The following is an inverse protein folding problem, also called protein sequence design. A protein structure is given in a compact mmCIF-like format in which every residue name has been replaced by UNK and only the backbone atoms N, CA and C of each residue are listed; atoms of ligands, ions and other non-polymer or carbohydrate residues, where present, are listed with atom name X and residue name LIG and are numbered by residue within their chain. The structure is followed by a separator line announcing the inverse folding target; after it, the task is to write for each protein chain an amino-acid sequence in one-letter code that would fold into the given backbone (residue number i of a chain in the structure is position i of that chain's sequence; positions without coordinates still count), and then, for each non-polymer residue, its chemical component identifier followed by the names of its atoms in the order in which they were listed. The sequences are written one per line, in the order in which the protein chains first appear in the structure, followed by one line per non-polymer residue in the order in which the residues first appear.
data_IF_044852162352
#
_entry.id   IF_044852162352
#
_cell.length_a   1.000
_cell.length_b   1.000
_cell.length_c   1.000
_cell.angle_alpha   90.00
_cell.angle_beta   90.00
_cell.angle_gamma   90.00
#
_symmetry.space_group_name_H-M   'P 1'
#
loop_
_entity.id
_entity.type
_entity.pdbx_description
1 polymer ?
#
# COMPACT_ATOMS: atom_id res chain seq x y z
N UNK A 1 -73.27 71.62 7.31
CA UNK A 1 -73.73 70.50 7.68
C UNK A 1 -73.01 69.59 6.52
N UNK A 2 -73.14 69.61 5.21
CA UNK A 2 -72.34 68.86 4.36
C UNK A 2 -70.81 68.52 4.27
N UNK A 3 -70.11 69.86 4.52
CA UNK A 3 -68.76 69.44 4.39
C UNK A 3 -68.12 68.73 5.54
N UNK A 4 -68.78 68.86 7.02
CA UNK A 4 -67.45 67.74 7.88
C UNK A 4 -68.20 66.75 7.63
N UNK A 5 -69.24 65.64 6.81
CA UNK A 5 -69.56 64.58 6.56
C UNK A 5 -68.84 64.29 5.57
N UNK A 6 -68.31 65.10 4.37
CA UNK A 6 -67.58 64.44 4.01
C UNK A 6 -66.09 63.88 4.04
N UNK A 7 -65.53 65.08 4.72
CA UNK A 7 -64.41 65.00 5.77
C UNK A 7 -64.56 63.55 6.50
N UNK A 8 -65.22 63.29 7.14
CA UNK A 8 -65.50 61.57 7.96
C UNK A 8 -65.22 60.85 7.00
N UNK A 9 -66.13 60.84 5.62
CA UNK A 9 -66.56 59.96 4.96
C UNK A 9 -65.33 59.37 4.70
N UNK A 10 -64.29 60.97 3.70
CA UNK A 10 -63.23 60.59 3.00
C UNK A 10 -61.96 59.79 4.08
N UNK A 11 -62.02 60.34 5.29
CA UNK A 11 -60.95 60.29 6.73
C UNK A 11 -61.20 58.24 6.45
N UNK A 12 -62.34 57.89 6.88
CA UNK A 12 -62.64 56.30 6.98
C UNK A 12 -61.90 55.61 5.73
N UNK A 13 -62.57 56.07 4.37
CA UNK A 13 -62.03 55.31 3.11
C UNK A 13 -60.80 55.26 3.33
N UNK A 14 -59.73 56.76 3.69
CA UNK A 14 -58.50 56.76 3.42
C UNK A 14 -57.59 55.82 4.53
N UNK A 15 -57.92 55.77 5.45
CA UNK A 15 -57.86 54.91 6.72
C UNK A 15 -58.08 53.81 5.92
N UNK A 16 -59.26 52.69 5.59
CA UNK A 16 -59.19 51.64 4.84
C UNK A 16 -58.27 51.03 3.97
N UNK A 17 -58.15 52.16 3.31
CA UNK A 17 -56.92 52.12 2.26
C UNK A 17 -55.69 51.83 2.51
N UNK A 18 -55.27 52.76 3.51
CA UNK A 18 -54.14 52.78 4.44
C UNK A 18 -53.87 51.58 4.73
N UNK A 19 -54.62 50.85 5.84
CA UNK A 19 -54.77 49.17 6.23
C UNK A 19 -54.62 48.26 5.34
N UNK A 20 -55.39 48.54 3.87
CA UNK A 20 -55.31 47.05 3.34
C UNK A 20 -53.79 47.19 2.21
N UNK A 21 -53.45 48.44 1.85
CA UNK A 21 -52.11 48.74 1.31
C UNK A 21 -50.90 48.30 2.81
N UNK A 22 -51.57 48.22 3.87
CA UNK A 22 -49.99 47.57 4.99
C UNK A 22 -50.38 46.34 4.95
N UNK A 23 -51.41 45.47 4.96
CA UNK A 23 -51.51 44.10 4.83
C UNK A 23 -50.40 43.35 3.51
N UNK A 24 -51.17 44.45 2.31
CA UNK A 24 -50.05 43.74 1.39
C UNK A 24 -48.65 43.93 1.38
N UNK A 25 -48.29 45.30 2.21
CA UNK A 25 -46.97 44.87 2.26
C UNK A 25 -46.42 43.85 3.47
N UNK A 26 -47.07 43.63 4.06
CA UNK A 26 -46.90 42.69 5.32
C UNK A 26 -46.47 41.63 4.21
N UNK A 27 -47.74 41.04 3.67
CA UNK A 27 -47.51 40.06 2.90
C UNK A 27 -46.16 40.02 1.59
N UNK A 28 -46.28 40.88 1.04
CA UNK A 28 -45.29 41.16 0.62
C UNK A 28 -43.60 41.32 0.95
N UNK A 29 -43.43 41.13 2.67
CA UNK A 29 -42.44 40.74 2.98
C UNK A 29 -42.30 39.53 3.43
N UNK A 30 -43.48 38.96 3.67
CA UNK A 30 -43.50 37.87 4.12
C UNK A 30 -43.01 36.52 2.99
N UNK A 31 -43.58 36.77 1.75
CA UNK A 31 -43.43 35.78 0.34
C UNK A 31 -41.91 36.09 0.09
N UNK A 32 -41.37 37.28 0.07
CA UNK A 32 -39.66 37.71 -0.34
C UNK A 32 -38.95 36.84 0.87
N UNK A 33 -38.86 36.93 1.82
CA UNK A 33 -38.54 36.18 2.93
C UNK A 33 -38.00 35.10 2.70
N UNK A 34 -39.94 34.44 2.55
CA UNK A 34 -39.54 32.99 2.51
C UNK A 34 -38.84 32.36 1.26
N UNK A 35 -39.35 33.29 0.33
CA UNK A 35 -38.29 32.95 -1.04
C UNK A 35 -36.55 33.18 -1.18
N UNK A 36 -36.67 34.17 -0.31
CA UNK A 36 -35.12 34.20 0.21
C UNK A 36 -34.29 32.81 0.70
N UNK A 37 -35.26 32.88 1.95
CA UNK A 37 -34.48 32.12 2.82
C UNK A 37 -34.61 30.15 2.37
N UNK A 38 -35.56 30.14 1.24
CA UNK A 38 -36.06 28.72 0.71
C UNK A 38 -34.48 28.18 -0.60
N UNK A 39 -34.50 29.48 -1.51
CA UNK A 39 -33.39 29.69 -2.09
C UNK A 39 -31.74 29.87 -1.67
N UNK A 40 -31.97 30.88 -0.59
CA UNK A 40 -30.45 30.26 0.29
C UNK A 40 -30.37 28.91 0.82
N UNK A 41 -31.31 28.24 0.99
CA UNK A 41 -30.76 26.83 1.84
C UNK A 41 -30.61 25.80 0.50
N UNK A 42 -31.59 26.08 -0.44
CA UNK A 42 -31.21 25.26 -2.10
C UNK A 42 -29.78 25.34 -2.47
N UNK A 43 -29.30 26.65 -2.35
CA UNK A 43 -27.82 27.27 -2.65
C UNK A 43 -26.80 26.15 -1.86
N UNK A 44 -27.00 26.16 -0.51
CA UNK A 44 -26.24 25.93 0.52
C UNK A 44 -26.25 24.34 0.38
N UNK A 45 -27.12 24.20 0.03
CA UNK A 45 -27.08 21.71 -0.31
C UNK A 45 -26.51 22.05 -1.82
N UNK A 46 -26.95 22.38 -2.10
CA UNK A 46 -25.92 22.29 -3.57
C UNK A 46 -24.56 22.59 -3.77
N UNK A 47 -24.16 23.58 -2.61
CA UNK A 47 -22.60 23.95 -2.43
C UNK A 47 -22.10 22.71 -2.06
N UNK A 48 -22.97 22.43 -0.70
CA UNK A 48 -22.63 20.80 -0.02
C UNK A 48 -22.30 19.76 -0.91
N UNK A 49 -23.37 19.35 -1.57
CA UNK A 49 -23.36 18.48 -2.55
C UNK A 49 -22.26 18.41 -3.32
N UNK A 50 -21.51 19.19 -3.80
CA UNK A 50 -20.85 19.51 -4.91
C UNK A 50 -19.31 19.23 -3.55
N UNK A 51 -19.10 20.05 -2.86
CA UNK A 51 -18.24 19.84 -1.96
C UNK A 51 -18.16 18.82 -1.56
N UNK A 52 -19.22 17.54 -1.41
CA UNK A 52 -19.42 15.82 -0.88
C UNK A 52 -18.65 15.43 -1.98
N UNK A 53 -19.46 15.54 -3.25
CA UNK A 53 -18.67 14.78 -4.91
C UNK A 53 -17.63 15.29 -4.95
N UNK A 54 -16.80 16.60 -5.15
CA UNK A 54 -15.50 16.56 -5.21
C UNK A 54 -14.64 15.71 -4.09
N UNK A 55 -14.86 15.66 -2.77
CA UNK A 55 -14.28 14.94 -1.66
C UNK A 55 -13.98 13.10 -2.07
N UNK A 56 -15.76 12.79 -2.77
CA UNK A 56 -15.98 11.98 -2.78
C UNK A 56 -14.89 11.17 -4.07
N UNK A 57 -14.82 12.37 -5.10
CA UNK A 57 -13.70 11.71 -6.00
C UNK A 57 -12.19 11.94 -5.42
N UNK A 58 -11.98 12.84 -4.70
CA UNK A 58 -10.63 12.85 -4.45
C UNK A 58 -10.38 11.72 -3.70
N UNK A 59 -10.98 11.30 -2.88
CA UNK A 59 -10.89 10.11 -2.11
C UNK A 59 -10.90 8.62 -3.08
N UNK A 60 -11.63 8.69 -3.61
CA UNK A 60 -11.35 7.45 -4.65
C UNK A 60 -10.47 7.38 -5.78
N UNK A 61 -9.61 8.62 -6.25
CA UNK A 61 -8.28 8.81 -6.91
C UNK A 61 -7.29 8.40 -5.85
N UNK A 62 -7.24 8.77 -4.39
CA UNK A 62 -6.53 8.77 -3.24
C UNK A 62 -6.37 7.18 -2.88
N UNK A 63 -7.30 6.58 -3.48
CA UNK A 63 -7.14 4.99 -3.15
C UNK A 63 -6.66 4.47 -3.78
N UNK A 64 -7.01 4.84 -4.98
CA UNK A 64 -6.22 3.80 -6.47
C UNK A 64 -4.70 4.19 -6.16
N UNK A 65 -4.30 5.31 -5.91
CA UNK A 65 -2.82 5.71 -5.92
C UNK A 65 -2.21 4.72 -4.59
N UNK A 66 -2.92 5.44 -3.11
CA UNK A 66 -2.38 3.87 -2.47
C UNK A 66 -2.15 2.95 -2.33
N UNK A 67 -3.25 2.21 -3.34
CA UNK A 67 -3.03 0.70 -3.47
C UNK A 67 -1.83 0.41 -4.19
N UNK A 68 -1.76 1.09 -5.64
CA UNK A 68 -0.78 0.90 -6.40
C UNK A 68 0.49 1.16 -5.77
N UNK A 69 0.85 2.15 -4.70
CA UNK A 69 2.01 2.75 -3.95
C UNK A 69 2.53 1.45 -2.75
N UNK A 70 1.42 0.37 -2.25
CA UNK A 70 1.14 -0.37 -1.56
C UNK A 70 1.76 -1.71 -2.44
N UNK A 71 1.12 -1.87 -3.35
CA UNK A 71 0.83 -3.03 -4.35
C UNK A 71 2.62 -3.38 -5.06
N UNK A 72 3.11 -1.89 -5.15
CA UNK A 72 4.49 -1.97 -5.96
C UNK A 72 5.92 -1.67 -4.47
N UNK A 73 5.36 -1.92 -3.32
CA UNK A 73 6.34 -2.06 -2.08
C UNK A 73 7.01 -3.52 -2.21
N UNK A 74 8.17 -3.83 -1.82
CA UNK A 74 8.67 -4.95 -1.99
C UNK A 74 10.15 -4.71 -2.65
N UNK A 75 11.09 -5.85 -2.67
CA UNK A 75 12.05 -5.75 -3.27
C UNK A 75 11.98 -6.72 -4.11
N UNK A 76 12.74 -6.39 -5.74
CA UNK A 76 13.17 -7.28 -6.50
C UNK A 76 13.86 -8.14 -6.77
N UNK A 77 13.73 -9.40 -7.14
CA UNK A 77 15.02 -10.19 -7.04
C UNK A 77 16.04 -9.83 -6.82
N UNK A 78 16.79 -8.92 -7.59
CA UNK A 78 18.36 -8.79 -7.77
C UNK A 78 18.46 -8.17 -6.20
N UNK A 79 17.39 -7.14 -5.45
CA UNK A 79 17.43 -6.69 -4.58
C UNK A 79 17.44 -7.89 -2.91
N UNK A 80 17.37 -8.76 -3.16
CA UNK A 80 17.09 -10.22 -2.98
C UNK A 80 18.09 -10.75 -2.75
N UNK A 81 18.89 -10.59 -3.91
CA UNK A 81 19.77 -11.55 -4.25
C UNK A 81 21.48 -11.25 -3.73
N UNK A 82 21.42 -9.36 -3.65
CA UNK A 82 22.54 -8.81 -2.88
C UNK A 82 22.17 -8.82 -1.39
N UNK A 83 20.95 -9.13 -0.45
CA UNK A 83 20.89 -8.91 0.50
C UNK A 83 21.10 -10.14 1.14
N UNK A 84 20.62 -11.51 0.40
CA UNK A 84 21.14 -12.94 0.98
C UNK A 84 23.20 -12.93 0.89
N UNK A 85 23.42 -12.22 -0.42
CA UNK A 85 24.80 -11.61 -0.46
C UNK A 85 25.41 -11.33 1.00
N UNK A 86 24.97 -10.27 1.30
CA UNK A 86 25.55 -9.59 2.42
C UNK A 86 25.45 -10.10 3.69
N UNK A 87 23.99 -11.38 3.82
CA UNK A 87 23.86 -12.44 5.17
C UNK A 87 25.09 -12.85 4.65
N UNK A 88 25.77 -13.53 3.97
CA UNK A 88 26.17 -14.46 3.84
C UNK A 88 27.83 -13.79 4.36
N UNK A 89 27.92 -13.11 3.54
CA UNK A 89 29.17 -12.40 4.07
C UNK A 89 29.60 -11.89 5.49
N UNK A 90 28.56 -11.57 6.39
CA UNK A 90 28.84 -10.75 7.27
C UNK A 90 28.45 -11.89 8.62
N UNK A 91 28.07 -13.12 7.67
CA UNK A 91 27.89 -14.44 8.92
C UNK A 91 29.46 -14.82 9.09
N UNK A 92 29.92 -14.63 8.25
CA UNK A 92 31.69 -15.50 7.95
C UNK A 92 32.50 -15.06 9.57
N UNK A 93 32.39 -13.69 9.96
CA UNK A 93 32.95 -13.35 11.19
C UNK A 93 32.98 -13.56 12.05
N UNK A 94 31.51 -13.79 12.72
CA UNK A 94 30.44 -14.36 13.90
C UNK A 94 30.61 -15.85 13.58
N UNK A 95 30.46 -16.55 12.74
CA UNK A 95 30.85 -18.22 12.83
C UNK A 95 32.34 -18.55 12.92
N UNK A 96 33.30 -17.95 12.51
CA UNK A 96 34.62 -17.74 12.91
C UNK A 96 35.20 -17.59 14.16
N UNK A 97 34.22 -16.64 15.07
CA UNK A 97 34.08 -16.46 16.61
C UNK A 97 33.77 -17.57 17.51
N UNK A 98 33.37 -19.12 17.08
CA UNK A 98 32.85 -19.96 17.31
C UNK A 98 31.18 -20.00 17.57
N UNK A 99 30.21 -19.06 16.46
CA UNK A 99 28.83 -18.87 16.64
C UNK A 99 28.30 -19.53 15.64
N UNK A 100 27.34 -19.87 15.57
CA UNK A 100 26.52 -20.29 14.43
C UNK A 100 24.93 -19.97 14.27
N UNK A 101 24.81 -18.94 13.30
CA UNK A 101 23.66 -18.98 12.45
C UNK A 101 22.70 -19.42 12.28
N UNK A 102 21.22 -19.54 13.70
CA UNK A 102 20.21 -20.96 13.46
C UNK A 102 19.02 -20.36 12.89
N UNK A 103 18.72 -18.94 13.07
CA UNK A 103 17.74 -17.70 12.51
C UNK A 103 17.87 -16.65 12.53
N UNK A 104 17.31 -16.11 11.40
CA UNK A 104 17.36 -14.56 10.49
C UNK A 104 15.69 -14.60 10.20
N UNK A 105 15.40 -13.48 10.19
CA UNK A 105 14.16 -13.01 9.61
C UNK A 105 14.58 -11.10 8.92
N UNK A 106 14.01 -10.88 7.72
CA UNK A 106 14.07 -9.36 7.06
C UNK A 106 12.77 -9.54 6.63
N UNK A 107 12.85 -8.08 6.93
CA UNK A 107 11.50 -7.47 6.12
C UNK A 107 12.44 -6.29 5.32
N UNK A 108 11.48 -5.55 4.41
CA UNK A 108 11.52 -4.48 3.39
C UNK A 108 12.49 -3.45 4.11
N UNK A 109 12.84 -3.74 5.70
CA UNK A 109 13.22 -2.48 6.04
C UNK A 109 14.79 -2.94 6.91
N UNK A 110 14.17 -3.73 7.44
CA UNK A 110 15.24 -4.56 8.61
C UNK A 110 15.07 -6.02 8.56
N UNK A 111 16.63 -6.33 9.11
CA UNK A 111 16.85 -8.30 9.61
C UNK A 111 17.30 -8.02 10.93
N UNK A 112 16.94 -9.32 11.51
CA UNK A 112 16.78 -9.56 13.02
C UNK A 112 17.81 -10.46 12.81
N UNK A 113 19.12 -11.05 13.27
CA UNK A 113 19.74 -12.40 13.42
C UNK A 113 20.15 -13.08 14.40
N UNK A 114 19.95 -14.59 14.55
CA UNK A 114 20.51 -15.07 16.00
C UNK A 114 21.07 -16.03 15.33
N UNK A 115 22.62 -16.11 16.69
CA UNK A 115 23.43 -17.04 16.77
C UNK A 115 23.42 -17.70 18.07
N UNK A 116 24.02 -18.47 18.07
CA UNK A 116 24.33 -19.79 18.81
C UNK A 116 25.64 -20.11 19.13
N UNK A 117 26.36 -19.93 20.56
CA UNK A 117 27.73 -20.74 20.83
C UNK A 117 27.82 -21.86 20.38
N UNK A 118 28.90 -22.22 19.87
CA UNK A 118 28.89 -24.07 19.40
C UNK A 118 29.40 -24.53 20.95
N UNK A 119 29.21 -25.79 21.32
CA UNK A 119 30.07 -26.24 22.23
C UNK A 119 31.18 -26.41 22.41
N UNK A 120 32.09 -25.80 23.09
CA UNK A 120 33.63 -25.85 23.41
C UNK A 120 34.05 -24.56 23.25
N UNK A 121 33.59 -23.55 22.08
CA UNK A 121 34.01 -22.62 21.53
C UNK A 121 34.26 -21.77 22.72
N UNK A 122 34.93 -20.46 22.91
CA UNK A 122 35.37 -19.30 23.76
C UNK A 122 34.13 -18.29 23.15
N UNK A 123 33.33 -17.85 25.12
CA UNK A 123 31.98 -16.59 24.23
C UNK A 123 33.13 -15.79 24.01
N UNK A 124 33.14 -15.06 22.84
CA UNK A 124 33.89 -13.77 22.18
C UNK A 124 32.31 -12.68 21.70
N UNK A 125 32.56 -11.79 22.46
CA UNK A 125 31.13 -10.70 21.92
C UNK A 125 31.94 -10.22 20.35
N UNK A 126 31.22 -10.01 19.20
CA UNK A 126 31.99 -9.57 18.25
C UNK A 126 30.64 -8.57 17.52
N UNK A 127 30.94 -7.72 17.14
CA UNK A 127 29.72 -6.63 16.46
C UNK A 127 29.50 -7.44 15.01
N UNK A 128 28.62 -7.25 14.31
CA UNK A 128 28.27 -7.46 12.96
C UNK A 128 28.27 -6.57 12.11
N UNK A 129 29.00 -6.95 11.09
CA UNK A 129 29.29 -5.52 9.88
C UNK A 129 28.47 -6.31 8.81
N UNK A 130 27.78 -4.87 8.42
CA UNK A 130 26.42 -5.14 7.43
C UNK A 130 26.61 -4.00 6.11
N UNK A 131 26.90 -4.03 5.17
CA UNK A 131 26.63 -2.76 4.55
C UNK A 131 27.99 -1.69 4.38
N UNK A 132 28.86 -1.93 5.40
CA UNK A 132 29.81 -1.24 5.90
C UNK A 132 29.02 -0.80 7.40
N UNK A 133 27.65 -0.28 7.72
CA UNK A 133 27.29 -0.28 8.91
C UNK A 133 27.92 -1.35 9.97
N UNK A 134 27.97 -0.91 11.52
CA UNK A 134 27.88 -2.09 12.68
C UNK A 134 27.42 -1.63 13.44
N UNK A 135 26.91 -3.60 14.02
CA UNK A 135 25.77 -3.63 15.05
C UNK A 135 26.34 -4.06 16.18
N UNK A 136 25.66 -3.92 17.28
CA UNK A 136 26.48 -4.37 18.49
C UNK A 136 25.29 -5.39 18.98
N UNK A 137 25.47 -6.61 18.74
CA UNK A 137 24.72 -7.73 19.71
C UNK A 137 23.93 -7.00 21.01
N UNK A 138 22.94 -7.65 20.98
CA UNK A 138 22.94 -8.18 22.66
C UNK A 138 23.15 -9.54 22.55
N UNK A 139 23.15 -10.07 23.99
CA UNK A 139 23.84 -10.94 24.26
C UNK A 139 23.87 -11.74 25.72
N UNK A 140 23.47 -13.34 26.06
CA UNK A 140 23.79 -13.79 27.29
C UNK A 140 24.90 -14.77 27.07
N UNK A 141 24.37 -15.96 28.08
CA UNK A 141 25.95 -17.13 27.90
C UNK A 141 25.88 -17.20 26.83
N UNK A 142 25.21 -17.70 26.07
CA UNK A 142 25.74 -18.79 24.67
C UNK A 142 24.52 -18.24 23.62
N UNK A 143 24.10 -16.85 23.20
CA UNK A 143 23.69 -16.37 22.05
C UNK A 143 23.83 -15.10 21.88
N UNK A 144 24.35 -14.63 20.57
CA UNK A 144 24.41 -13.42 20.03
C UNK A 144 22.93 -12.96 19.23
N UNK A 145 22.25 -11.89 19.45
CA UNK A 145 21.35 -11.40 18.83
C UNK A 145 21.31 -9.96 18.19
N UNK A 146 21.53 -9.47 16.71
CA UNK A 146 21.60 -8.41 16.29
C UNK A 146 20.01 -8.03 15.86
N UNK A 147 19.09 -7.14 16.12
CA UNK A 147 17.97 -6.42 15.93
C UNK A 147 18.16 -5.51 15.02
N UNK A 148 17.15 -4.87 14.56
CA UNK A 148 17.03 -3.99 13.34
C UNK A 148 18.35 -3.40 12.31
N UNK A 149 19.07 -4.53 11.87
CA UNK A 149 19.79 -4.32 10.95
C UNK A 149 19.25 -4.22 9.92
N UNK A 150 20.05 -2.92 8.83
CA UNK A 150 19.24 -2.55 8.09
C UNK A 150 19.03 -3.15 6.52
N UNK A 151 18.34 -3.81 6.04
CA UNK A 151 18.20 -4.66 4.68
C UNK A 151 18.31 -4.16 3.61
N UNK A 152 17.94 -3.02 3.47
CA UNK A 152 17.76 -2.73 2.33
C UNK A 152 17.42 -3.73 0.64
N UNK A 153 16.28 -3.78 1.15
CA UNK A 153 15.38 -5.05 0.43
C UNK A 153 14.94 -4.58 -0.14
N UNK A 154 14.08 -3.07 0.44
CA UNK A 154 13.33 -1.51 -0.71
C UNK A 154 14.17 -1.82 -2.01
N UNK A 155 13.14 -1.19 -2.97
CA UNK A 155 13.11 -1.07 -4.48
C UNK A 155 12.80 -1.87 -5.57
N UNK A 156 12.36 -1.61 -6.59
CA UNK A 156 12.09 -2.20 -7.44
C UNK A 156 11.89 -1.49 -8.64
N UNK A 157 11.83 -2.12 -9.77
CA UNK A 157 11.81 -0.88 -11.22
C UNK A 157 10.36 -0.88 -10.91
N UNK A 158 9.36 -1.39 -10.96
CA UNK A 158 7.82 -0.86 -10.97
C UNK A 158 7.47 0.24 -10.31
N UNK A 159 7.78 0.06 -8.76
CA UNK A 159 8.06 1.25 -7.96
C UNK A 159 8.54 2.61 -8.25
N UNK A 160 10.07 1.92 -9.46
CA UNK A 160 10.30 3.25 -9.41
C UNK A 160 9.56 4.21 -10.86
N UNK A 161 9.03 3.44 -11.85
CA UNK A 161 8.31 3.20 -13.16
C UNK A 161 7.09 4.41 -12.28
N UNK A 162 6.54 3.85 -11.41
CA UNK A 162 5.38 4.52 -10.72
C UNK A 162 5.46 5.93 -10.60
N UNK A 163 6.43 6.37 -9.68
CA UNK A 163 7.11 7.37 -9.16
C UNK A 163 7.19 8.32 -10.35
N UNK A 164 8.02 7.58 -11.26
CA UNK A 164 8.29 8.94 -12.36
C UNK A 164 7.15 9.15 -13.55
N UNK A 165 5.73 8.48 -12.94
CA UNK A 165 5.01 8.83 -13.96
C UNK A 165 5.12 7.86 -15.13
N UNK A 166 6.21 6.72 -15.63
CA UNK A 166 6.20 6.03 -16.50
C UNK A 166 5.20 4.49 -16.80
N UNK A 167 4.88 4.89 -18.40
CA UNK A 167 4.10 3.44 -18.82
C UNK A 167 4.55 1.84 -17.89
N UNK A 168 3.70 1.16 -17.12
CA UNK A 168 4.08 0.61 -16.66
C UNK A 168 3.02 -1.31 -17.47
N UNK A 169 3.48 -2.00 -17.70
CA UNK A 169 3.15 -3.21 -18.99
C UNK A 169 3.10 -4.41 -18.47
N UNK A 170 2.37 -4.60 -17.13
CA UNK A 170 2.64 -5.91 -16.29
C UNK A 170 1.72 -7.19 -17.74
N UNK A 171 2.40 -8.64 -17.12
CA UNK A 171 1.64 -9.42 -18.05
C UNK A 171 0.23 -9.85 -17.51
N UNK A 172 -0.52 -10.45 -18.23
CA UNK A 172 -1.81 -10.96 -17.90
C UNK A 172 -1.43 -12.11 -16.67
N UNK A 173 -2.78 -11.75 -16.08
CA UNK A 173 -2.93 -12.72 -14.87
C UNK A 173 -3.23 -14.32 -15.15
N UNK A 174 -3.79 -14.62 -16.39
CA UNK A 174 -3.60 -15.66 -17.13
C UNK A 174 -2.30 -16.29 -17.51
N UNK A 175 -1.51 -15.23 -17.87
CA UNK A 175 -0.11 -15.71 -18.74
C UNK A 175 0.98 -16.12 -16.86
N UNK A 176 1.05 -15.39 -15.69
CA UNK A 176 1.35 -15.65 -14.47
C UNK A 176 0.96 -16.82 -14.08
N UNK A 177 -0.08 -16.99 -13.86
CA UNK A 177 -0.63 -18.45 -13.34
C UNK A 177 -0.72 -19.35 -14.09
N UNK A 178 -0.54 -19.44 -15.14
CA UNK A 178 0.36 -20.49 -16.13
C UNK A 178 1.50 -20.87 -16.01
N UNK A 179 2.38 -19.82 -15.77
CA UNK A 179 3.73 -19.93 -15.53
C UNK A 179 3.67 -20.67 -14.37
N UNK A 180 3.23 -20.72 -13.39
CA UNK A 180 3.07 -20.60 -12.08
C UNK A 180 2.69 -22.21 -11.55
N UNK A 181 1.40 -22.14 -12.32
CA UNK A 181 0.93 -23.75 -12.17
C UNK A 181 1.82 -24.97 -13.16
N UNK A 182 2.49 -24.25 -14.49
CA UNK A 182 2.81 -25.12 -15.36
C UNK A 182 3.99 -25.50 -14.40
N UNK A 183 5.35 -24.54 -13.87
CA UNK A 183 6.38 -24.76 -13.03
C UNK A 183 6.45 -25.55 -12.41
N UNK A 184 5.17 -25.65 -11.28
CA UNK A 184 4.81 -26.40 -10.17
C UNK A 184 4.81 -27.86 -10.81
N UNK A 185 4.01 -27.86 -11.67
CA UNK A 185 3.83 -29.20 -12.17
C UNK A 185 4.72 -30.19 -12.58
N UNK A 186 5.80 -29.31 -12.62
CA UNK A 186 7.33 -29.75 -13.01
C UNK A 186 8.28 -30.13 -12.15
N UNK A 187 7.87 -29.45 -11.06
CA UNK A 187 8.68 -30.16 -9.74
C UNK A 187 8.25 -30.81 -8.60
N UNK A 188 9.60 -32.02 -8.91
CA UNK A 188 9.43 -32.71 -7.84
C UNK A 188 9.13 -32.35 -6.11
N UNK A 189 9.99 -31.61 -6.14
CA UNK A 189 10.45 -31.34 -4.90
C UNK A 189 9.33 -29.95 -4.30
N UNK A 190 9.07 -30.32 -3.28
CA UNK A 190 8.31 -29.23 -2.29
C UNK A 190 8.87 -27.97 -2.75
N UNK A 191 9.81 -28.05 -2.22
CA UNK A 191 10.68 -26.61 -1.49
C UNK A 191 11.23 -26.31 -2.82
N UNK A 192 10.85 -26.47 -4.06
CA UNK A 192 10.77 -25.90 -5.29
C UNK A 192 9.61 -25.15 -6.14
N UNK A 193 8.57 -25.27 -4.92
CA UNK A 193 7.65 -24.81 -5.54
C UNK A 193 7.27 -23.58 -5.03
N UNK A 194 6.24 -22.90 -6.21
CA UNK A 194 5.70 -21.43 -5.91
C UNK A 194 4.64 -21.88 -5.46
N UNK A 195 4.24 -21.41 -4.07
CA UNK A 195 2.84 -21.39 -3.96
C UNK A 195 2.08 -20.57 -3.55
N UNK A 196 1.28 -20.00 -4.15
CA UNK A 196 0.10 -19.30 -4.11
C UNK A 196 -0.93 -18.95 -3.24
N UNK A 197 -0.67 -18.21 -2.63
CA UNK A 197 -1.29 -17.89 -1.11
C UNK A 197 -2.27 -17.08 -1.57
N UNK A 198 -2.45 -16.23 -2.15
CA UNK A 198 -3.69 -15.39 -2.64
C UNK A 198 -3.89 -15.32 -4.20
N UNK A 199 -4.96 -15.12 -4.88
CA UNK A 199 -5.59 -15.04 -5.96
C UNK A 199 -4.97 -13.73 -6.57
N UNK A 200 -4.98 -13.15 -7.79
CA UNK A 200 -4.78 -12.19 -7.92
C UNK A 200 -6.00 -11.25 -7.76
N UNK A 201 -5.89 -10.24 -7.36
CA UNK A 201 -7.44 -9.58 -6.98
C UNK A 201 -7.06 -8.07 -7.16
N UNK A 202 -8.10 -6.94 -7.45
CA UNK A 202 -7.68 -5.69 -6.82
C UNK A 202 -8.76 -4.84 -6.08
N UNK A 203 -8.57 -4.45 -4.77
CA UNK A 203 -9.41 -3.60 -4.20
C UNK A 203 -10.27 -2.19 -4.49
N UNK A 204 -9.30 -1.62 -6.05
CA UNK A 204 -10.01 -0.90 -6.46
C UNK A 204 -10.40 -0.86 -8.16
N UNK A 205 -10.82 -1.93 -8.03
CA UNK A 205 -11.49 -2.17 -9.38
C UNK A 205 -12.76 -1.49 -9.59
N UNK A 206 -13.56 -1.06 -8.63
CA UNK A 206 -14.59 -0.29 -8.85
C UNK A 206 -14.39 1.59 -9.22
N UNK A 207 -13.38 1.55 -8.50
CA UNK A 207 -12.85 3.09 -8.45
C UNK A 207 -12.37 3.23 -9.84
N UNK A 208 -11.63 2.68 -10.38
CA UNK A 208 -11.02 2.28 -11.74
C UNK A 208 -12.20 2.75 -12.80
N UNK A 209 -13.06 1.69 -12.51
CA UNK A 209 -14.44 1.76 -13.62
C UNK A 209 -14.85 2.99 -13.30
N UNK A 210 -14.97 3.75 -12.22
CA UNK A 210 -15.37 5.18 -11.63
C UNK A 210 -14.80 6.61 -12.79
N UNK A 211 -13.26 6.12 -12.79
CA UNK A 211 -12.65 7.12 -13.25
C UNK A 211 -11.27 6.36 -14.60
N UNK A 212 -12.39 6.09 -15.27
CA UNK A 212 -11.24 5.15 -16.81
C UNK A 212 -9.86 6.60 -17.08
N UNK A 213 -10.32 7.36 -16.63
CA UNK A 213 -9.21 8.40 -17.71
C UNK A 213 -8.53 9.20 -16.56
N UNK A 214 -8.22 8.41 -15.23
CA UNK A 214 -7.24 8.83 -14.37
C UNK A 214 -6.09 7.78 -14.64
N UNK A 215 -5.24 8.33 -14.81
CA UNK A 215 -3.37 8.28 -14.88
C UNK A 215 -3.10 7.21 -14.53
N UNK A 216 -3.60 6.74 -13.19
CA UNK A 216 -2.72 5.48 -12.12
C UNK A 216 -4.36 4.26 -12.27
N UNK A 217 -5.27 4.55 -13.04
CA UNK A 217 -6.37 3.78 -13.41
C UNK A 217 -5.89 2.46 -14.45
N UNK A 218 -4.83 1.55 -13.73
CA UNK A 218 -4.09 0.53 -14.48
C UNK A 218 -4.65 -0.84 -14.63
N UNK A 219 -5.58 -0.88 -13.99
CA UNK A 219 -6.41 -2.07 -13.86
C UNK A 219 -5.51 -3.75 -13.62
N UNK A 220 -4.62 -3.34 -12.62
CA UNK A 220 -3.25 -4.49 -12.32
C UNK A 220 -3.91 -4.69 -10.73
N UNK A 221 -3.79 -6.06 -10.87
CA UNK A 221 -3.97 -7.21 -10.06
C UNK A 221 -2.82 -7.60 -8.59
N UNK A 222 -2.64 -7.68 -7.87
CA UNK A 222 -1.80 -8.27 -6.80
C UNK A 222 -1.81 -9.63 -6.43
N UNK A 223 -1.56 -10.54 -6.81
CA UNK A 223 -0.98 -12.09 -5.84
C UNK A 223 -0.40 -12.17 -5.18
N UNK A 224 -0.52 -12.71 -3.66
CA UNK A 224 0.33 -13.24 -2.77
C UNK A 224 0.94 -14.88 -3.35
N UNK A 225 2.31 -14.78 -2.87
CA UNK A 225 3.17 -16.03 -3.39
C UNK A 225 4.06 -16.56 -1.81
N UNK A 226 4.14 -17.53 -2.02
CA UNK A 226 5.48 -17.76 -0.73
C UNK A 226 5.93 -19.29 -2.00
N UNK A 227 7.39 -18.77 -1.21
CA UNK A 227 8.65 -20.01 -1.93
C UNK A 227 9.61 -20.55 -0.88
N UNK A 228 9.66 -21.85 -0.44
CA UNK A 228 10.94 -22.19 0.58
C UNK A 228 11.83 -22.37 -0.48
N UNK A 229 13.25 -21.70 -0.79
CA UNK A 229 14.43 -22.23 -1.27
C UNK A 229 15.89 -22.06 -0.57
N UNK A 230 16.92 -22.35 -1.32
CA UNK A 230 17.93 -22.05 -0.63
C UNK A 230 18.13 -20.87 0.34
N UNK A 231 18.80 -20.53 1.00
CA UNK A 231 19.67 -20.13 1.85
C UNK A 231 21.11 -19.32 1.10
N UNK A 232 21.24 -19.29 -0.43
CA UNK A 232 22.55 -19.18 -1.02
C UNK A 232 21.89 -18.47 -2.16
N UNK A 233 22.80 -17.25 -2.34
CA UNK A 233 22.32 -16.60 -3.36
C UNK A 233 22.73 -16.39 -4.81
N UNK A 234 24.03 -17.79 -4.72
CA UNK A 234 24.08 -18.22 -6.27
C UNK A 234 22.62 -19.18 -6.23
N UNK A 235 22.56 -19.88 -5.72
CA UNK A 235 21.64 -20.94 -5.79
C UNK A 235 19.92 -20.07 -5.92
N UNK A 236 19.59 -19.09 -5.44
CA UNK A 236 18.62 -18.11 -5.60
C UNK A 236 18.62 -17.56 -7.23
N UNK A 237 19.69 -16.68 -7.38
CA UNK A 237 19.96 -15.95 -8.66
C UNK A 237 19.91 -16.92 -9.87
N UNK A 238 19.97 -18.21 -9.99
CA UNK A 238 20.05 -18.95 -10.58
C UNK A 238 18.43 -19.66 -10.87
N UNK A 239 18.33 -19.87 -9.52
CA UNK A 239 16.73 -20.16 -9.75
C UNK A 239 15.45 -19.06 -10.79
N UNK A 240 15.42 -17.76 -9.71
CA UNK A 240 15.33 -16.75 -10.64
C UNK A 240 15.29 -16.04 -12.04
N UNK A 241 17.29 -16.81 -12.21
CA UNK A 241 17.18 -17.04 -14.24
C UNK A 241 16.67 -17.97 -14.92
N UNK A 242 16.36 -16.65 -15.80
CA UNK A 242 15.36 -17.01 -17.03
C UNK A 242 13.57 -17.37 -16.65
N UNK A 243 13.42 -17.46 -15.41
CA UNK A 243 11.88 -17.30 -14.95
C UNK A 243 11.05 -16.25 -16.02
N UNK A 244 10.25 -16.05 -16.70
CA UNK A 244 9.54 -15.46 -17.47
C UNK A 244 9.21 -14.22 -16.14
N UNK A 245 8.80 -13.20 -16.23
CA UNK A 245 8.13 -12.47 -16.08
C UNK A 245 8.45 -11.64 -14.30
N UNK A 246 9.87 -12.27 -14.07
CA UNK A 246 10.76 -12.29 -12.73
C UNK A 246 10.87 -10.55 -12.26
N UNK A 247 10.45 -9.65 -13.32
CA UNK A 247 10.72 -8.21 -12.78
C UNK A 247 9.34 -7.37 -12.11
N UNK A 248 8.36 -8.60 -12.05
CA UNK A 248 6.87 -8.42 -11.79
C UNK A 248 6.70 -9.43 -10.24
N UNK A 249 7.35 -10.19 -9.95
CA UNK A 249 7.33 -10.57 -8.46
C UNK A 249 8.02 -9.70 -7.65
N UNK A 250 7.90 -9.34 -6.45
CA UNK A 250 8.43 -8.64 -5.37
C UNK A 250 8.18 -9.52 -4.27
N UNK A 251 9.50 -9.46 -3.27
CA UNK A 251 9.42 -10.00 -2.32
C UNK A 251 9.40 -8.92 -0.87
N UNK A 252 8.72 -9.50 0.01
CA UNK A 252 8.53 -8.14 1.16
C UNK A 252 9.25 -8.81 2.61
N UNK A 253 9.12 -10.07 2.39
CA UNK A 253 10.22 -10.86 3.70
C UNK A 253 10.58 -12.49 3.57
N UNK A 254 11.77 -12.24 4.07
CA UNK A 254 12.12 -13.85 4.60
C UNK A 254 12.71 -13.92 5.77
N UNK A 255 12.71 -15.66 6.10
CA UNK A 255 12.73 -15.94 7.40
C UNK A 255 14.14 -17.49 7.21
N UNK A 256 15.16 -17.58 7.94
CA UNK A 256 15.45 -18.50 8.19
C UNK A 256 14.88 -19.34 9.87
N UNK A 257 14.14 -20.23 9.57
CA UNK A 257 14.10 -21.11 11.26
C UNK A 257 14.79 -22.35 11.57
N UNK A 258 15.95 -22.18 11.01
CA UNK A 258 16.37 -23.73 11.64
C UNK A 258 17.93 -23.93 10.72
N UNK A 259 18.98 -23.67 11.43
CA UNK A 259 20.18 -24.52 11.36
C UNK A 259 19.94 -25.40 9.80
N UNK A 260 19.53 -26.62 10.48
CA UNK A 260 19.86 -27.84 9.78
C UNK A 260 19.80 -27.73 8.03
N UNK A 261 19.06 -26.80 7.19
CA UNK A 261 18.57 -27.24 6.13
C UNK A 261 18.63 -25.71 5.23
N UNK A 262 19.80 -25.16 5.49
CA UNK A 262 19.85 -24.33 4.76
C UNK A 262 18.96 -23.69 3.56
N UNK A 263 17.77 -23.71 4.17
CA UNK A 263 16.41 -23.12 3.88
C UNK A 263 15.87 -21.92 4.02
N UNK A 264 15.52 -20.91 3.35
CA UNK A 264 14.40 -19.78 3.28
C UNK A 264 13.68 -20.17 2.87
N UNK A 265 11.91 -19.61 3.88
CA UNK A 265 11.01 -19.38 3.36
C UNK A 265 11.06 -17.60 2.93
N UNK A 266 11.03 -17.21 1.49
CA UNK A 266 10.65 -16.26 1.27
C UNK A 266 9.12 -15.91 1.08
N UNK A 267 8.09 -14.80 1.11
CA UNK A 267 7.07 -14.22 1.06
C UNK A 267 7.21 -13.22 0.46
N UNK A 268 6.27 -12.86 -0.50
CA UNK A 268 6.35 -11.45 -1.40
C UNK A 268 4.71 -11.98 -1.91
N UNK A 269 4.38 -10.87 -3.62
CA UNK A 269 3.59 -10.40 -4.54
C UNK A 269 4.27 -11.33 -6.08
N UNK A 270 2.86 -10.93 -6.67
CA UNK A 270 3.53 -11.11 -8.08
C UNK A 270 1.94 -9.56 -8.73
N UNK A 271 2.39 -8.96 -9.65
CA UNK A 271 1.57 -8.09 -10.23
C UNK A 271 1.20 -8.56 -11.67
N UNK A 272 -0.21 -8.60 -11.86
CA UNK A 272 -0.43 -8.84 -13.72
C UNK A 272 -1.71 -7.84 -13.72
N UNK A 273 -2.05 -8.07 -15.05
CA UNK A 273 -3.48 -7.20 -15.60
C UNK A 273 -4.09 -8.60 -15.75
N UNK A 274 -5.95 -8.10 -15.24
CA UNK A 274 -6.86 -8.65 -15.60
C UNK A 274 -7.03 -9.04 -17.59
#
# INVERSE_FOLDING_TARGET
MNEIINNWKDSVKIKRILIIAMVIIIIAISLCSYFYYSHHQEQEKIKIAKELKIKQEQAGKKAIENFYEKAFEGGSIDKLVVLLNEINRSRVNIERSGFTEYAYQCNQSACNFNYKLRQGALFSVQEKIFYKDRYKPSFSADELSYNEVLSKLDGNKIKNKFNNEEKITPPSCSNVLNFIYSYNSLQDDPNEKIIITSLPTSSVSSQEDTYPNYQYSYGFMVGNISLTHSDNAFKMKTFWERKPYKDYFLFDSFRKTSEINNIIQLNGKFICKK
#
